data_IF_190684673638
#
_entry.id   IF_190684673638
#
_cell.length_a   1.000
_cell.length_b   1.000
_cell.length_c   1.000
_cell.angle_alpha   90.00
_cell.angle_beta   90.00
_cell.angle_gamma   90.00
#
_symmetry.space_group_name_H-M   'P 1'
#
loop_
_entity.id
_entity.type
_entity.pdbx_description
1 polymer ?
#
# COMPACT_ATOMS: atom_id res chain seq x y z
N UNK A 1 4.87 15.86 -12.55
CA UNK A 1 3.64 14.65 -12.86
C UNK A 1 3.32 14.45 -13.90
N UNK A 2 3.12 13.30 -14.48
CA UNK A 2 2.62 12.52 -15.73
C UNK A 2 1.30 13.57 -16.46
N UNK A 3 1.10 14.17 -17.47
CA UNK A 3 0.11 15.45 -17.66
C UNK A 3 -1.48 14.13 -17.73
N UNK A 4 -1.31 12.87 -17.59
CA UNK A 4 -2.15 11.64 -17.51
C UNK A 4 -2.69 11.76 -15.99
N UNK A 5 -2.29 12.03 -14.55
CA UNK A 5 -2.21 12.43 -13.41
C UNK A 5 -3.12 13.57 -13.11
N UNK A 6 -3.28 14.49 -14.16
CA UNK A 6 -3.60 16.12 -13.76
C UNK A 6 -5.16 16.24 -14.64
N UNK A 7 -6.29 15.32 -13.86
CA UNK A 7 -7.75 15.65 -14.87
C UNK A 7 -8.42 16.35 -13.41
N UNK A 8 -9.08 17.17 -13.72
CA UNK A 8 -10.22 17.99 -13.04
C UNK A 8 -11.24 17.02 -12.54
N UNK A 9 -11.61 16.69 -11.01
CA UNK A 9 -12.31 15.81 -10.73
C UNK A 9 -13.58 16.39 -10.90
N UNK A 10 -15.06 15.44 -11.03
CA UNK A 10 -15.96 16.20 -11.48
C UNK A 10 -16.60 15.05 -10.72
N UNK A 11 -18.12 15.15 -10.30
CA UNK A 11 -19.38 14.91 -9.22
C UNK A 11 -19.96 13.63 -10.53
N UNK A 12 -19.51 12.54 -9.83
CA UNK A 12 -19.77 11.09 -10.69
C UNK A 12 -19.45 9.69 -10.07
N UNK A 13 -19.60 9.96 -8.89
CA UNK A 13 -19.56 8.90 -7.64
C UNK A 13 -19.41 9.48 -6.07
N UNK A 14 -19.51 8.40 -5.45
CA UNK A 14 -19.28 8.87 -4.09
C UNK A 14 -18.21 9.49 -3.41
N UNK A 15 -16.92 8.61 -3.94
CA UNK A 15 -15.48 9.40 -3.85
C UNK A 15 -15.20 10.75 -4.61
N UNK A 16 -15.86 10.98 -5.60
CA UNK A 16 -15.61 12.71 -5.94
C UNK A 16 -16.53 13.30 -5.35
N UNK A 17 -17.61 12.71 -4.71
CA UNK A 17 -18.51 14.15 -4.02
C UNK A 17 -17.83 14.46 -3.08
N UNK A 18 -17.17 13.49 -2.54
CA UNK A 18 -16.47 13.36 -1.14
C UNK A 18 -15.43 14.14 -1.22
N UNK A 19 -14.40 13.98 -2.53
CA UNK A 19 -13.21 14.82 -2.57
C UNK A 19 -13.25 16.01 -2.90
N UNK A 20 -14.32 16.64 -3.26
CA UNK A 20 -15.00 17.95 -4.00
C UNK A 20 -15.54 18.86 -2.48
N UNK A 21 -16.02 18.43 -1.82
CA UNK A 21 -17.05 18.82 -0.17
C UNK A 21 -14.94 19.21 0.20
N UNK A 22 -14.36 17.80 0.31
CA UNK A 22 -12.82 18.52 1.39
C UNK A 22 -11.93 19.56 -0.18
N UNK A 23 -12.51 19.93 -0.59
CA UNK A 23 -11.67 21.00 -1.55
C UNK A 23 -10.38 20.46 -2.27
N UNK A 24 -10.66 18.98 -2.76
CA UNK A 24 -9.92 18.74 -3.40
C UNK A 24 -10.17 18.45 -4.94
N UNK A 25 -9.99 19.42 -6.17
CA UNK A 25 -10.73 19.81 -7.11
C UNK A 25 -9.76 18.34 -8.17
N UNK A 26 -9.24 18.24 -8.14
CA UNK A 26 -7.85 17.15 -9.16
C UNK A 26 -7.55 16.35 -8.31
N UNK A 27 -7.50 15.21 -9.56
CA UNK A 27 -6.68 14.05 -9.18
C UNK A 27 -5.15 14.51 -8.54
N UNK A 28 -4.53 15.13 -8.97
CA UNK A 28 -3.02 15.71 -8.51
C UNK A 28 -3.09 16.27 -7.39
N UNK A 29 -4.52 16.88 -6.58
CA UNK A 29 -4.64 17.16 -5.33
C UNK A 29 -5.18 16.23 -4.47
N UNK A 30 -5.98 15.03 -5.13
CA UNK A 30 -6.06 13.99 -3.95
C UNK A 30 -4.81 12.72 -4.17
N UNK A 31 -4.02 13.10 -5.14
CA UNK A 31 -2.93 12.33 -4.63
C UNK A 31 -2.03 13.21 -3.86
N UNK A 32 -1.98 14.46 -3.72
CA UNK A 32 -0.94 15.33 -2.61
C UNK A 32 -1.70 15.12 -1.32
N UNK A 33 -2.80 15.26 -1.49
CA UNK A 33 -3.49 15.18 -0.39
C UNK A 33 -3.69 13.76 0.62
N UNK A 34 -3.92 12.82 -0.20
CA UNK A 34 -3.55 11.58 0.53
C UNK A 34 -1.73 10.88 1.06
N UNK A 35 -1.00 11.71 0.19
CA UNK A 35 0.34 11.64 0.34
C UNK A 35 0.88 12.35 1.76
N UNK A 36 0.28 12.84 2.20
CA UNK A 36 0.52 13.74 3.52
C UNK A 36 -0.56 13.45 4.85
N UNK A 37 -1.49 12.63 4.29
CA UNK A 37 -2.21 11.79 5.74
C UNK A 37 -0.99 10.82 6.23
N UNK A 38 -1.31 10.89 7.77
CA UNK A 38 -0.81 10.05 8.45
C UNK A 38 -0.87 8.31 8.45
N UNK A 39 0.14 7.86 8.44
CA UNK A 39 -0.26 5.80 8.21
C UNK A 39 -1.49 5.81 9.71
N UNK A 40 -2.16 4.89 9.23
CA UNK A 40 -3.16 4.06 10.69
C UNK A 40 -4.20 3.46 9.60
N UNK A 41 -4.77 2.50 10.50
CA UNK A 41 -5.80 1.52 9.90
C UNK A 41 -6.99 2.43 10.34
N UNK A 42 -7.58 2.72 9.07
CA UNK A 42 -9.39 3.32 9.35
C UNK A 42 -10.25 2.14 9.72
N UNK A 43 -11.23 2.59 10.62
CA UNK A 43 -12.11 1.85 10.78
C UNK A 43 -13.11 0.32 10.30
N UNK A 44 -12.95 0.87 8.83
CA UNK A 44 -14.01 -0.01 8.37
C UNK A 44 -12.85 -0.23 6.61
N UNK A 45 -12.13 -0.77 6.25
CA UNK A 45 -11.50 -0.93 5.36
C UNK A 45 -11.89 -1.55 4.01
N UNK A 46 -13.00 -1.63 4.26
CA UNK A 46 -14.43 -1.46 2.97
C UNK A 46 -14.75 -0.08 2.82
N UNK A 47 -14.87 0.64 2.94
CA UNK A 47 -15.19 2.35 3.27
C UNK A 47 -13.94 3.11 3.18
N UNK A 48 -13.64 3.31 1.82
CA UNK A 48 -12.33 4.00 1.27
C UNK A 48 -12.61 5.52 1.50
N UNK A 49 -13.80 6.35 1.41
CA UNK A 49 -14.15 7.33 1.71
C UNK A 49 -13.65 7.73 3.37
N UNK A 50 -13.21 6.96 4.05
CA UNK A 50 -12.66 7.12 5.35
C UNK A 50 -11.16 7.46 5.60
N UNK A 51 -10.71 7.31 4.10
CA UNK A 51 -9.22 8.02 3.89
C UNK A 51 -9.81 9.79 4.25
N UNK A 52 -10.82 10.18 3.73
CA UNK A 52 -10.98 11.55 4.06
C UNK A 52 -11.25 12.18 4.97
N UNK A 53 -12.57 11.23 5.75
CA UNK A 53 -13.14 11.39 6.99
C UNK A 53 -12.03 11.23 7.70
N UNK A 54 -11.36 10.36 7.90
CA UNK A 54 -10.29 10.11 9.21
C UNK A 54 -8.98 10.80 9.07
N UNK A 55 -8.67 11.39 7.97
CA UNK A 55 -7.43 11.92 7.72
C UNK A 55 -6.23 10.92 7.70
N UNK A 56 -6.48 9.99 7.38
CA UNK A 56 -5.60 8.79 7.65
C UNK A 56 -5.62 7.16 7.15
N UNK A 57 -4.81 7.04 6.21
CA UNK A 57 -4.86 5.31 6.00
C UNK A 57 -3.89 4.47 5.92
N UNK A 58 -3.65 3.37 5.18
CA UNK A 58 -2.45 2.54 5.11
C UNK A 58 -2.23 2.34 4.14
N UNK A 59 -1.31 1.12 3.23
CA UNK A 59 -1.06 1.60 1.91
C UNK A 59 -1.87 0.81 1.26
N UNK A 60 -2.70 0.10 1.66
CA UNK A 60 -3.99 -0.61 0.98
C UNK A 60 -5.13 0.43 0.99
N UNK A 61 -5.95 1.37 1.88
CA UNK A 61 -6.87 2.14 1.63
C UNK A 61 -6.43 3.29 1.10
N UNK A 62 -4.93 4.13 1.33
CA UNK A 62 -5.02 5.16 0.27
C UNK A 62 -4.86 5.10 -1.33
N UNK A 63 -3.86 3.78 -1.47
CA UNK A 63 -4.20 3.43 -2.95
C UNK A 63 -5.79 2.79 -3.54
N UNK A 64 -6.37 2.21 -2.54
CA UNK A 64 -7.84 1.91 -2.77
C UNK A 64 -8.95 3.29 -2.90
N UNK A 65 -8.73 4.16 -2.16
CA UNK A 65 -9.11 5.34 -2.53
C UNK A 65 -8.75 6.06 -3.76
N UNK A 66 -7.38 6.36 -4.05
CA UNK A 66 -7.07 7.33 -5.38
C UNK A 66 -7.44 5.81 -6.35
N UNK A 67 -7.49 4.65 -6.70
CA UNK A 67 -7.31 4.01 -7.36
C UNK A 67 -9.14 3.87 -8.25
N UNK A 68 -10.30 3.46 -6.60
CA UNK A 68 -11.46 4.10 -6.95
C UNK A 68 -11.96 5.85 -7.57
N UNK A 69 -11.33 6.64 -6.88
CA UNK A 69 -11.39 8.16 -7.81
C UNK A 69 -11.10 8.07 -8.98
N UNK A 70 -10.33 7.03 -9.64
CA UNK A 70 -9.48 7.40 -11.00
C UNK A 70 -10.95 6.80 -11.44
N UNK A 71 -11.25 5.66 -11.37
CA UNK A 71 -12.73 4.65 -12.14
C UNK A 71 -13.35 5.54 -11.57
N UNK A 72 -14.40 6.36 -11.01
CA UNK A 72 -14.95 7.07 -10.79
C UNK A 72 -15.04 8.26 -11.49
N UNK A 73 -13.93 8.68 -12.29
CA UNK A 73 -13.35 9.98 -13.13
C UNK A 73 -13.03 9.63 -14.89
N UNK A 74 -13.22 7.53 -14.81
CA UNK A 74 -12.98 7.04 -16.44
C UNK A 74 -11.80 7.03 -16.88
N UNK A 75 -10.58 6.77 -15.62
CA UNK A 75 -9.66 6.50 -16.08
C UNK A 75 -8.85 4.98 -15.11
N UNK A 76 -9.62 4.39 -15.82
CA UNK A 76 -9.69 2.49 -15.55
C UNK A 76 -7.36 2.21 -15.96
N UNK A 77 -7.17 2.97 -16.80
CA UNK A 77 -5.74 2.59 -17.03
C UNK A 77 -4.60 3.14 -15.48
N UNK A 78 -4.63 3.18 -14.50
CA UNK A 78 -3.87 3.05 -13.65
C UNK A 78 -4.97 2.03 -12.95
N UNK A 79 -3.80 0.80 -12.75
CA UNK A 79 -3.70 -0.33 -11.90
C UNK A 79 -3.23 -0.03 -10.40
N UNK A 80 -4.13 -0.98 -9.55
CA UNK A 80 -3.99 -1.44 -8.48
C UNK A 80 -2.92 -2.22 -8.28
N UNK A 81 -1.99 -2.24 -7.74
CA UNK A 81 -0.90 -3.88 -7.18
C UNK A 81 -0.80 -3.98 -5.52
N UNK A 82 -0.93 -5.48 -5.62
CA UNK A 82 -0.03 -6.01 -4.65
C UNK A 82 1.60 -6.12 -4.81
N UNK A 83 2.01 -5.66 -4.43
CA UNK A 83 3.47 -6.34 -4.45
C UNK A 83 4.20 -6.71 -2.63
N UNK A 84 4.90 -8.30 -2.95
CA UNK A 84 5.61 -8.63 -2.08
C UNK A 84 6.69 -8.26 -2.41
N UNK A 85 7.32 -8.03 -1.26
CA UNK A 85 9.08 -7.27 -1.45
C UNK A 85 9.62 -7.88 -0.07
N UNK A 86 10.98 -8.13 -0.06
CA UNK A 86 12.30 -8.49 0.25
C UNK A 86 12.22 -7.22 1.40
N UNK A 87 11.24 -6.97 2.70
CA UNK A 87 11.51 -5.90 3.36
C UNK A 87 12.81 -6.31 3.90
N UNK A 88 13.40 -5.36 4.31
CA UNK A 88 14.74 -5.33 5.38
C UNK A 88 15.69 -3.66 5.25
N UNK A 89 16.47 -3.90 6.16
CA UNK A 89 16.95 -2.46 6.68
C UNK A 89 17.33 -1.31 5.84
N UNK A 90 17.70 -2.07 4.47
CA UNK A 90 18.38 -0.67 3.24
C UNK A 90 17.03 -0.68 2.21
N UNK A 91 15.72 -0.96 2.10
CA UNK A 91 14.91 -0.52 1.28
C UNK A 91 13.87 -0.56 2.67
N UNK A 92 13.90 -0.82 3.79
CA UNK A 92 12.66 0.17 4.63
C UNK A 92 13.71 0.62 6.18
N UNK A 93 14.03 1.48 6.12
CA UNK A 93 14.90 1.89 7.66
C UNK A 93 13.59 1.85 8.43
N UNK A 94 14.11 1.53 10.22
CA UNK A 94 13.53 0.94 11.15
C UNK A 94 13.41 -0.20 11.29
N UNK A 95 12.91 -1.29 10.56
CA UNK A 95 13.38 -2.67 10.68
C UNK A 95 13.94 -3.56 10.83
N UNK A 96 15.38 -2.91 10.93
CA UNK A 96 16.39 -3.58 11.05
C UNK A 96 17.15 -4.28 12.49
N UNK A 97 16.99 -3.81 13.51
CA UNK A 97 16.84 -4.41 14.71
C UNK A 97 15.82 -5.14 15.17
N UNK A 98 14.68 -5.22 14.50
CA UNK A 98 13.46 -6.13 14.61
C UNK A 98 14.34 -7.19 14.38
N UNK A 99 14.45 -7.47 12.69
CA UNK A 99 14.75 -8.65 11.97
C UNK A 99 16.08 -9.12 12.39
N UNK A 100 17.13 -8.23 13.03
CA UNK A 100 18.61 -8.53 13.89
C UNK A 100 18.13 -9.24 14.68
N UNK A 101 17.61 -9.29 15.59
CA UNK A 101 16.90 -10.26 16.81
C UNK A 101 16.53 -11.45 16.74
N UNK A 102 15.85 -11.36 15.37
CA UNK A 102 15.81 -13.19 14.89
C UNK A 102 16.00 -13.79 14.14
N UNK A 103 17.23 -13.37 13.41
CA UNK A 103 18.29 -13.97 12.49
C UNK A 103 17.72 -13.57 11.03
N UNK A 104 16.62 -12.96 10.61
CA UNK A 104 16.58 -12.75 9.61
C UNK A 104 17.13 -12.07 8.52
N UNK A 105 17.67 -11.88 7.46
CA UNK A 105 18.38 -11.15 6.44
C UNK A 105 17.13 -10.26 5.96
N UNK A 106 15.80 -10.75 5.63
CA UNK A 106 14.53 -10.09 4.94
C UNK A 106 13.28 -11.16 5.60
N UNK A 107 12.30 -9.99 5.34
CA UNK A 107 10.89 -11.20 6.09
C UNK A 107 10.21 -10.43 4.65
N UNK A 108 9.53 -11.11 3.73
CA UNK A 108 8.51 -11.22 2.89
C UNK A 108 7.29 -10.04 3.23
N UNK A 109 7.36 -9.01 2.75
CA UNK A 109 6.07 -7.95 3.25
C UNK A 109 5.16 -7.48 2.26
N UNK A 110 4.18 -7.70 2.04
CA UNK A 110 2.97 -7.37 1.60
C UNK A 110 2.34 -5.89 1.43
N UNK A 111 2.92 -4.78 0.51
CA UNK A 111 2.60 -3.37 0.08
C UNK A 111 1.66 -3.48 -0.96
N UNK A 112 0.96 -2.40 -1.02
CA UNK A 112 -0.02 -1.93 -2.46
C UNK A 112 0.35 -0.31 -2.95
N UNK A 113 0.54 -0.37 -4.07
CA UNK A 113 0.84 1.07 -4.52
C UNK A 113 0.14 1.20 -5.86
N UNK A 114 -0.31 2.21 -6.97
CA UNK A 114 -0.72 2.11 -7.78
C UNK A 114 0.49 1.88 -9.27
N UNK A 115 -0.16 1.71 -10.60
CA UNK A 115 0.85 1.51 -11.53
C UNK A 115 0.14 2.23 -12.60
N UNK A 116 1.16 2.92 -13.50
CA UNK A 116 0.62 3.66 -14.53
C UNK A 116 1.80 3.36 -15.52
N UNK A 117 1.35 2.08 -16.93
CA UNK A 117 2.51 1.68 -17.71
C UNK A 117 3.51 1.01 -16.74
N UNK A 118 4.80 1.36 -17.17
CA UNK A 118 5.53 0.60 -16.27
C UNK A 118 5.95 1.50 -14.91
N UNK A 119 5.92 3.03 -14.76
CA UNK A 119 6.25 3.61 -13.04
C UNK A 119 4.82 3.32 -12.49
N UNK A 120 5.43 3.08 -10.86
CA UNK A 120 4.91 2.83 -10.11
C UNK A 120 5.00 4.14 -8.97
N UNK A 121 3.52 4.36 -8.48
CA UNK A 121 3.46 5.76 -7.93
C UNK A 121 2.40 4.57 -6.30
N UNK A 122 3.39 5.83 -5.46
CA UNK A 122 3.23 5.21 -4.06
C UNK A 122 3.19 6.78 -3.09
N UNK A 123 1.71 6.43 -2.69
CA UNK A 123 1.32 7.66 -1.87
C UNK A 123 1.46 7.73 -0.27
N UNK A 124 2.20 6.62 0.48
CA UNK A 124 1.96 6.28 1.67
C UNK A 124 2.79 7.10 2.78
N UNK A 125 3.67 7.65 1.98
CA UNK A 125 4.94 8.55 2.55
C UNK A 125 6.28 7.87 3.06
N UNK A 126 6.87 7.35 2.61
CA UNK A 126 8.37 7.85 2.29
C UNK A 126 9.34 7.09 1.03
N UNK A 127 9.03 7.73 0.35
CA UNK A 127 9.69 7.28 -0.81
C UNK A 127 9.73 5.75 -0.99
N UNK A 128 8.87 5.08 -2.12
CA UNK A 128 9.30 4.09 -2.20
C UNK A 128 10.50 4.43 -3.19
N UNK A 129 11.77 3.49 -3.19
CA UNK A 129 13.15 3.60 -3.47
C UNK A 129 13.36 2.97 -3.99
N UNK A 130 14.47 3.38 -5.22
CA UNK A 130 15.00 2.33 -5.83
C UNK A 130 15.09 0.53 -5.33
N UNK A 131 15.71 0.65 -4.00
CA UNK A 131 15.93 -0.29 -3.13
C UNK A 131 14.50 -1.18 -3.08
N UNK A 132 13.45 -0.44 -2.86
CA UNK A 132 12.11 -1.20 -2.91
C UNK A 132 12.03 -1.69 -4.07
N UNK A 133 11.89 -1.16 -5.28
CA UNK A 133 11.56 -1.84 -6.22
C UNK A 133 12.31 -2.61 -6.60
N UNK A 134 13.38 -2.32 -6.62
CA UNK A 134 14.88 -3.98 -7.09
C UNK A 134 13.99 -5.45 -6.25
N UNK A 135 13.57 -4.54 -4.74
CA UNK A 135 13.16 -5.94 -3.73
C UNK A 135 11.51 -6.41 -3.87
N UNK A 136 11.13 -6.17 -5.05
CA UNK A 136 9.80 -7.01 -4.89
C UNK A 136 9.96 -8.30 -6.37
N UNK A 137 9.36 -9.42 -5.32
CA UNK A 137 9.68 -10.19 -5.72
C UNK A 137 8.39 -11.44 -6.41
N UNK A 138 7.28 -10.46 -6.27
CA UNK A 138 5.55 -11.07 -6.20
C UNK A 138 5.21 -9.82 -7.00
N UNK A 139 4.74 -9.55 -8.08
CA UNK A 139 3.66 -8.51 -8.03
C UNK A 139 2.41 -9.13 -8.67
N UNK A 140 0.82 -8.87 -8.51
CA UNK A 140 -0.22 -9.16 -9.11
C UNK A 140 -1.05 -7.77 -9.09
N UNK A 141 -1.97 -7.67 -10.11
CA UNK A 141 -2.75 -6.59 -10.45
C UNK A 141 -4.45 -6.62 -9.33
N UNK A 142 -4.94 -6.29 -8.71
CA UNK A 142 -5.98 -6.44 -8.24
C UNK A 142 -7.05 -4.84 -8.23
N UNK A 143 -8.20 -5.39 -7.69
CA UNK A 143 -9.51 -4.79 -7.80
C UNK A 143 -9.08 -3.67 -6.21
N UNK A 144 -9.67 -2.91 -6.02
CA UNK A 144 -10.18 -1.81 -4.44
C UNK A 144 -10.35 -2.41 -3.78
N UNK A 145 -11.12 -3.52 -3.59
CA UNK A 145 -12.24 -4.17 -3.12
C UNK A 145 -10.99 -5.17 -2.61
N UNK A 146 -10.13 -6.02 -2.84
CA UNK A 146 -9.07 -6.43 -2.77
C UNK A 146 -7.98 -6.50 -1.86
N UNK A 147 -8.26 -5.27 -1.25
CA UNK A 147 -6.78 -4.31 -0.42
C UNK A 147 -7.16 -5.10 1.30
N UNK A 148 -8.28 -5.77 1.50
CA UNK A 148 -8.60 -6.32 2.35
C UNK A 148 -7.85 -7.84 2.54
N UNK A 149 -9.13 -8.28 3.16
CA UNK A 149 -8.67 -9.90 3.02
C UNK A 149 -8.37 -10.85 2.45
N UNK A 150 -8.37 -10.59 0.66
CA UNK A 150 -7.58 -10.90 -0.27
C UNK A 150 -5.93 -10.79 -0.09
N UNK A 151 -5.80 -9.53 -0.55
CA UNK A 151 -4.29 -9.09 0.09
C UNK A 151 -3.67 -9.62 1.92
N UNK A 152 -4.26 -10.07 2.77
CA UNK A 152 -4.19 -10.85 3.95
C UNK A 152 -3.88 -12.00 3.77
N UNK A 153 -4.79 -12.98 2.91
CA UNK A 153 -4.81 -14.38 2.76
C UNK A 153 -3.51 -14.44 1.71
N UNK A 154 -3.31 -13.54 0.54
CA UNK A 154 -2.34 -13.93 -0.48
C UNK A 154 -1.18 -13.84 0.26
N UNK A 155 -0.75 -12.49 1.22
CA UNK A 155 0.28 -12.25 2.35
C UNK A 155 1.11 -13.63 3.07
N UNK A 156 -0.24 -14.14 3.67
CA UNK A 156 -0.16 -15.30 4.69
C UNK A 156 -0.09 -16.76 3.78
N UNK A 157 -0.61 -16.91 2.65
CA UNK A 157 0.00 -17.88 1.32
C UNK A 157 1.70 -18.18 1.08
N UNK A 158 1.76 -16.70 0.34
CA UNK A 158 3.03 -16.26 -0.14
C UNK A 158 4.30 -16.73 1.62
N UNK A 159 3.99 -16.13 2.95
CA UNK A 159 4.87 -16.36 3.81
C UNK A 159 4.58 -17.93 4.43
N UNK A 160 4.35 -18.68 4.09
CA UNK A 160 3.86 -20.21 4.43
C UNK A 160 4.93 -20.97 3.16
N UNK A 161 4.67 -20.47 2.12
CA UNK A 161 5.60 -20.93 0.95
C UNK A 161 6.55 -20.88 0.98
N UNK A 162 7.10 -19.34 0.95
CA UNK A 162 8.42 -18.76 1.50
C UNK A 162 9.29 -19.42 2.73
N UNK A 163 8.72 -19.98 3.96
CA UNK A 163 9.30 -21.14 4.92
C UNK A 163 9.80 -21.92 4.51
N UNK A 164 9.00 -22.94 3.63
CA UNK A 164 9.20 -23.99 3.25
C UNK A 164 10.64 -24.38 2.19
N UNK A 165 10.29 -23.49 1.33
CA UNK A 165 10.82 -23.42 0.16
C UNK A 165 12.82 -22.65 0.80
N UNK A 166 12.47 -22.08 1.38
CA UNK A 166 14.00 -21.07 2.05
C UNK A 166 14.41 -22.24 3.69
N UNK A 167 14.00 -22.89 3.81
CA UNK A 167 14.16 -23.58 5.35
C UNK A 167 14.11 -22.49 6.36
N UNK A 168 13.07 -21.89 6.59
CA UNK A 168 13.58 -20.86 7.75
C UNK A 168 13.21 -21.11 8.73
N UNK A 169 14.14 -21.03 10.14
CA UNK A 169 13.91 -21.78 11.14
C UNK A 169 12.64 -21.30 12.33
N UNK A 170 11.61 -20.62 11.63
CA UNK A 170 10.53 -20.15 12.10
C UNK A 170 9.30 -20.37 11.96
N UNK A 171 8.30 -20.62 12.86
CA UNK A 171 7.08 -20.70 12.10
C UNK A 171 6.07 -19.29 11.54
N UNK A 172 5.04 -19.72 10.98
CA UNK A 172 4.46 -18.59 10.39
C UNK A 172 3.84 -17.63 11.43
N UNK A 173 3.59 -18.71 12.62
CA UNK A 173 2.79 -17.21 13.30
C UNK A 173 3.39 -16.52 14.56
N UNK A 174 5.12 -17.11 14.20
CA UNK A 174 6.22 -16.18 14.97
C UNK A 174 6.66 -14.83 14.00
N UNK A 175 6.43 -15.66 12.74
CA UNK A 175 7.45 -14.63 11.35
C UNK A 175 6.00 -13.75 11.35
N UNK A 176 4.71 -13.90 11.79
CA UNK A 176 3.52 -12.81 11.52
C UNK A 176 3.93 -12.07 12.73
N UNK A 177 3.65 -12.70 13.51
CA UNK A 177 4.23 -11.19 14.58
C UNK A 177 5.51 -10.42 14.85
N UNK A 178 6.77 -10.92 13.95
CA UNK A 178 7.95 -10.69 13.86
C UNK A 178 7.14 -9.37 12.59
N UNK A 179 6.51 -9.70 11.40
CA UNK A 179 6.08 -9.01 10.73
C UNK A 179 5.40 -8.10 11.68
N UNK A 180 4.07 -7.48 12.22
CA UNK A 180 3.48 -6.84 12.93
C UNK A 180 4.51 -5.55 13.96
N UNK A 181 6.08 -6.58 14.75
CA UNK A 181 6.63 -5.69 15.23
C UNK A 181 7.56 -5.35 14.49
N UNK A 182 7.76 -5.48 13.35
CA UNK A 182 8.51 -4.35 12.00
C UNK A 182 7.31 -3.02 11.83
N UNK A 183 6.32 -3.36 11.48
CA UNK A 183 5.46 -2.48 11.42
C UNK A 183 5.18 -1.28 12.38
N UNK A 184 5.39 -2.19 13.76
CA UNK A 184 4.92 -1.32 14.57
C UNK A 184 6.27 -0.13 14.96
N UNK A 185 7.27 -0.60 14.53
CA UNK A 185 8.70 0.28 14.47
C UNK A 185 8.75 1.38 13.66
N UNK A 186 7.87 0.74 12.68
CA UNK A 186 7.65 2.33 11.54
C UNK A 186 7.08 3.12 11.40
N UNK A 187 5.41 2.82 13.04
CA UNK A 187 5.03 3.65 13.23
C UNK A 187 5.34 4.89 14.38
N UNK A 188 6.96 4.68 14.86
CA UNK A 188 7.84 5.43 15.82
C UNK A 188 8.50 6.64 15.09
#
# INVERSE_FOLDING_TARGET
>A
MDSYFNFKISDRGVLSKQSLEHHILSYADACNFVKKLPYGRNFDRTDFSLVLKEQKGTCSSKHAFLKQLAVENNLGAISLCIGIYKMNAINTFGVGSVLEKYQLAYLPEAHTYLKYKDAIFDFTSTNASDAFYASVIYEEKIEAEQVGDYKVNLHQQFLKSWIEENDIPHSFEELWKIREDCILALSQ
#
